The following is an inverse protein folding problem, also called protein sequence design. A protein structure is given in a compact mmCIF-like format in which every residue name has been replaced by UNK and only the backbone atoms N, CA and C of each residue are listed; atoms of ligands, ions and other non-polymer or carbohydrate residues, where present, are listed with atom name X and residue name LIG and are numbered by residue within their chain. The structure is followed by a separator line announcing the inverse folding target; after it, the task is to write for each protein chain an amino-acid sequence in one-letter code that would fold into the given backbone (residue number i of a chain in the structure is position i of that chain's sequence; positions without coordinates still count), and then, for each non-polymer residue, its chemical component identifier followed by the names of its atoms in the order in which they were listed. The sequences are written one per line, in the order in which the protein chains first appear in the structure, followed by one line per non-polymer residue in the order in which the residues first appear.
data_IF_957234368679
#
_entry.id   IF_957234368679
#
_cell.length_a   1.000
_cell.length_b   1.000
_cell.length_c   1.000
_cell.angle_alpha   90.00
_cell.angle_beta   90.00
_cell.angle_gamma   90.00
#
_symmetry.space_group_name_H-M   'P 1'
#
loop_
_entity.id
_entity.type
_entity.pdbx_description
1 polymer ?
#
# COMPACT_ATOMS: atom_id res chain seq x y z
N UNK A 1 12.21 -26.40 10.93
CA UNK A 1 12.73 -24.81 9.80
C UNK A 1 11.80 -24.76 9.04
N UNK A 2 10.91 -24.58 9.25
CA UNK A 2 9.48 -24.16 8.23
C UNK A 2 9.80 -22.82 6.81
N UNK A 3 10.75 -23.33 5.59
CA UNK A 3 10.59 -21.89 5.19
C UNK A 3 9.08 -21.21 5.05
N UNK A 4 9.20 -19.61 5.66
CA UNK A 4 8.07 -19.21 5.12
C UNK A 4 8.21 -18.58 3.89
N UNK A 5 7.57 -19.41 3.06
CA UNK A 5 7.36 -18.66 1.38
C UNK A 5 7.46 -17.16 0.93
N UNK A 6 8.17 -16.77 0.90
CA UNK A 6 7.99 -14.94 0.40
C UNK A 6 7.82 -15.12 -1.15
N UNK A 7 6.56 -16.16 -1.40
CA UNK A 7 6.43 -15.68 -2.43
C UNK A 7 5.57 -14.57 -3.32
N UNK A 8 6.45 -13.57 -3.09
CA UNK A 8 6.52 -12.14 -3.86
C UNK A 8 5.75 -12.07 -5.38
N UNK A 9 5.08 -13.13 -5.61
CA UNK A 9 4.36 -13.00 -6.83
C UNK A 9 3.53 -11.64 -7.20
N UNK A 10 4.38 -10.25 -7.21
CA UNK A 10 3.86 -9.16 -7.36
C UNK A 10 3.09 -9.04 -8.46
N UNK A 11 1.64 -9.01 -8.78
CA UNK A 11 0.52 -9.32 -8.94
C UNK A 11 -0.87 -9.78 -8.40
N UNK A 12 -1.24 -9.60 -7.24
CA UNK A 12 -2.28 -9.78 -6.82
C UNK A 12 -3.28 -8.68 -6.44
N UNK A 13 -3.84 -7.90 -6.89
CA UNK A 13 -4.30 -6.40 -6.08
C UNK A 13 -3.68 -5.60 -4.93
N UNK A 14 -3.02 -4.07 -5.38
CA UNK A 14 -2.26 -3.63 -4.57
C UNK A 14 -2.53 -3.12 -3.08
N UNK A 15 -2.60 -4.20 -2.29
CA UNK A 15 -2.95 -4.09 -1.07
C UNK A 15 -1.75 -4.68 -0.30
N UNK A 16 -1.74 -4.55 1.02
CA UNK A 16 -0.20 -4.64 1.80
C UNK A 16 -0.37 -4.46 3.48
N UNK A 17 0.00 -5.36 3.85
CA UNK A 17 -0.13 -5.39 5.30
C UNK A 17 0.36 -4.46 6.00
N UNK A 18 0.19 -3.75 7.29
CA UNK A 18 1.42 -3.10 7.75
C UNK A 18 2.42 -4.14 8.80
N UNK A 19 3.48 -3.82 9.32
CA UNK A 19 4.20 -4.75 9.84
C UNK A 19 3.84 -5.11 10.81
N UNK A 20 2.96 -4.92 11.32
CA UNK A 20 2.01 -4.93 13.31
C UNK A 20 0.92 -5.56 12.61
N UNK A 21 0.59 -6.02 11.52
CA UNK A 21 -0.72 -6.73 10.78
C UNK A 21 -2.14 -5.55 11.12
N UNK A 22 -1.76 -4.22 12.26
CA UNK A 22 -3.15 -4.01 12.01
C UNK A 22 -4.14 -3.35 11.20
N UNK A 23 -3.05 -3.12 10.07
CA UNK A 23 -4.12 -2.35 8.75
C UNK A 23 -3.24 -3.27 7.60
N UNK A 24 -4.24 -2.48 6.05
CA UNK A 24 -4.20 -3.08 5.30
C UNK A 24 -4.05 -1.53 4.16
N UNK A 25 -2.75 -1.35 3.44
CA UNK A 25 -2.14 -0.09 2.55
C UNK A 25 -3.01 -0.84 1.40
N UNK A 26 -3.28 0.02 0.52
CA UNK A 26 -3.99 -0.01 -0.95
C UNK A 26 -3.96 1.07 -1.88
N UNK A 27 -3.81 0.80 -2.97
CA UNK A 27 -4.05 2.27 -3.77
C UNK A 27 -5.13 2.59 -4.47
N UNK A 28 -5.97 3.51 -4.15
CA UNK A 28 -6.87 3.80 -5.09
C UNK A 28 -7.20 4.74 -6.41
N UNK A 29 -8.14 5.28 -7.09
CA UNK A 29 -8.09 6.19 -8.44
C UNK A 29 -7.04 7.09 -7.93
N UNK A 30 -5.71 7.00 -8.41
CA UNK A 30 -4.71 7.80 -8.23
C UNK A 30 -4.17 8.44 -6.58
N UNK A 31 -4.52 7.39 -5.74
CA UNK A 31 -3.94 8.12 -4.16
C UNK A 31 -3.55 6.40 -3.72
N UNK A 32 -3.37 6.26 -2.02
CA UNK A 32 -3.25 5.54 -1.70
C UNK A 32 -4.03 6.11 0.10
N UNK A 33 -4.90 4.51 0.37
CA UNK A 33 -5.59 4.18 1.79
C UNK A 33 -5.16 3.65 2.51
N UNK A 34 -5.20 3.60 3.69
CA UNK A 34 -5.42 2.54 4.72
C UNK A 34 -6.75 2.15 5.39
N UNK A 35 -6.97 0.98 5.40
CA UNK A 35 -7.98 0.64 6.39
C UNK A 35 -7.73 -0.40 7.14
N UNK A 36 -8.51 -0.30 8.53
CA UNK A 36 -8.12 -1.59 9.85
C UNK A 36 -8.19 -3.04 9.48
N UNK A 37 -7.30 -3.89 9.72
CA UNK A 37 -7.18 -5.33 9.31
C UNK A 37 -8.66 -5.75 9.67
N UNK A 38 -9.59 -5.40 10.65
CA UNK A 38 -10.64 -5.95 10.98
C UNK A 38 -11.97 -5.37 10.78
N UNK A 39 -11.38 -4.80 9.74
CA UNK A 39 -12.81 -3.36 9.21
C UNK A 39 -13.00 -2.85 9.96
N UNK A 40 -13.95 -1.64 8.76
CA UNK A 40 -13.93 -0.48 9.53
C UNK A 40 -14.04 0.63 8.11
N UNK A 41 -13.55 2.09 8.63
CA UNK A 41 -13.66 2.85 7.43
C UNK A 41 -12.22 2.93 7.03
N UNK A 42 -12.01 3.05 5.62
CA UNK A 42 -10.44 3.17 5.16
C UNK A 42 -10.40 4.51 5.35
N UNK A 43 -9.10 5.14 5.50
CA UNK A 43 -8.20 6.80 5.10
C UNK A 43 -7.56 7.13 4.24
N UNK A 44 -7.75 7.93 3.77
CA UNK A 44 -6.39 8.37 2.59
C UNK A 44 -5.29 9.05 3.27
N UNK A 45 -4.39 8.39 2.96
CA UNK A 45 -2.60 8.90 3.26
C UNK A 45 -1.98 9.71 2.23
N UNK A 46 -2.64 9.28 1.52
CA UNK A 46 -1.29 10.23 -0.13
C UNK A 46 -2.88 10.18 -0.96
N UNK A 47 -3.51 11.43 -1.18
CA UNK A 47 -4.33 11.89 -2.01
C UNK A 47 -4.66 11.94 -3.46
N UNK A 48 -5.24 11.75 -4.55
CA UNK A 48 -5.54 12.03 -5.46
C UNK A 48 -4.76 12.80 -5.90
N UNK A 49 -3.56 12.70 -6.93
CA UNK A 49 -2.94 13.89 -7.25
C UNK A 49 -3.29 14.33 -9.02
N UNK A 50 -3.68 15.19 -9.33
CA UNK A 50 -4.06 15.64 -10.88
C UNK A 50 -2.93 15.09 -11.50
N UNK A 51 -2.99 14.76 -12.73
CA UNK A 51 -2.14 14.25 -13.79
C UNK A 51 -2.38 12.59 -13.49
N UNK A 52 -0.56 11.99 -13.07
CA UNK A 52 -0.44 10.84 -13.03
C UNK A 52 -0.66 10.18 -11.50
N UNK A 53 -1.82 9.40 -11.37
CA UNK A 53 -1.42 8.13 -10.00
C UNK A 53 -0.85 7.69 -9.56
N UNK A 54 -0.74 7.41 -8.08
CA UNK A 54 0.46 5.83 -7.47
C UNK A 54 0.51 5.44 -8.28
N UNK A 55 1.89 4.84 -8.49
CA UNK A 55 1.95 3.21 -9.75
C UNK A 55 2.04 2.07 -8.46
N UNK A 56 2.86 2.67 -6.64
CA UNK A 56 3.16 1.29 -6.17
C UNK A 56 3.11 2.58 -5.06
N UNK A 57 2.53 1.73 -3.62
CA UNK A 57 2.99 2.04 -2.51
C UNK A 57 3.78 1.39 -1.38
N UNK A 58 3.96 0.86 -0.85
CA UNK A 58 4.96 -0.09 0.38
C UNK A 58 5.34 1.04 1.75
N UNK A 59 5.39 -0.10 3.25
CA UNK A 59 5.41 0.57 4.22
C UNK A 59 6.98 0.54 4.54
N UNK A 60 7.17 1.22 5.40
CA UNK A 60 8.37 1.12 5.96
C UNK A 60 8.68 -0.31 7.01
N UNK A 61 9.87 -0.60 6.95
CA UNK A 61 9.79 -2.05 7.95
C UNK A 61 9.22 -1.56 9.12
N UNK A 62 9.29 -0.38 9.73
CA UNK A 62 9.16 -0.18 11.30
C UNK A 62 7.64 0.36 11.31
N UNK A 63 7.18 0.41 10.11
CA UNK A 63 5.27 0.44 10.08
C UNK A 63 4.98 2.36 10.25
N UNK A 64 6.09 3.24 10.78
CA UNK A 64 6.04 4.92 10.46
C UNK A 64 5.66 5.36 9.27
N UNK A 65 6.55 5.05 8.41
CA UNK A 65 6.39 5.92 6.99
C UNK A 65 5.82 4.70 5.84
N UNK A 66 5.33 5.42 4.62
CA UNK A 66 4.83 4.97 3.83
C UNK A 66 5.66 5.40 2.63
N UNK A 67 6.64 4.93 1.47
CA UNK A 67 7.38 4.75 0.46
C UNK A 67 5.79 4.69 -0.67
N UNK A 68 6.22 5.46 -1.71
CA UNK A 68 4.78 6.07 -2.98
C UNK A 68 5.94 6.14 -4.26
N UNK A 69 5.60 5.60 -5.32
CA UNK A 69 5.86 6.07 -6.27
C UNK A 69 4.94 6.70 -7.16
N UNK A 70 4.75 7.88 -7.49
CA UNK A 70 3.96 8.69 -8.60
C UNK A 70 4.29 8.19 -10.03
N UNK A 71 3.62 7.96 -10.74
CA UNK A 71 3.90 7.82 -12.45
C UNK A 71 4.25 9.06 -13.33
N UNK A 72 4.69 9.01 -14.14
CA UNK A 72 5.30 10.05 -15.06
C UNK A 72 5.12 10.17 -16.50
N UNK A 73 4.17 10.97 -16.87
CA UNK A 73 4.36 10.63 -18.55
C UNK A 73 5.53 10.60 -18.87
N UNK A 74 6.15 10.11 -20.10
CA UNK A 74 7.84 10.31 -20.97
C UNK A 74 6.91 11.37 -22.08
#
# INVERSE_FOLDING_TARGET
MIPLSDDSTAVETQARWSPDGSSLLFLTRGGVSIAPALGGSSRPVVPPASGFGIAAAAWSPDGREIAFVRGDSL
#
